data_IF_448662086043
#
_entry.id   IF_448662086043
#
_cell.length_a   1.000
_cell.length_b   1.000
_cell.length_c   1.000
_cell.angle_alpha   90.00
_cell.angle_beta   90.00
_cell.angle_gamma   90.00
#
_symmetry.space_group_name_H-M   'P 1'
#
loop_
_entity.id
_entity.type
_entity.pdbx_description
1 polymer ?
#
# COMPACT_ATOMS: atom_id res chain seq x y z
N UNK A 1 -53.13 32.54 34.81
CA UNK A 1 -52.66 34.43 34.40
C UNK A 1 -51.58 34.51 34.49
N UNK A 2 -50.79 34.63 33.21
CA UNK A 2 -49.47 35.70 33.27
C UNK A 2 -48.14 35.06 33.73
N UNK A 3 -47.03 34.86 32.99
CA UNK A 3 -45.68 35.18 33.31
C UNK A 3 -45.38 36.48 33.63
N UNK A 4 -43.78 36.66 33.85
CA UNK A 4 -42.63 36.07 33.51
C UNK A 4 -41.42 36.62 34.02
N UNK A 5 -40.08 35.15 33.46
CA UNK A 5 -39.36 35.08 33.40
C UNK A 5 -37.97 36.95 33.55
N UNK A 6 -37.07 36.92 33.82
CA UNK A 6 -35.94 35.93 33.37
C UNK A 6 -34.15 35.62 34.20
N UNK A 7 -33.92 34.56 33.01
CA UNK A 7 -32.56 34.89 33.37
C UNK A 7 -31.99 33.88 35.19
N UNK A 8 -31.84 32.36 35.18
CA UNK A 8 -30.03 32.35 35.00
C UNK A 8 -29.71 30.78 34.42
N UNK A 9 -29.23 30.27 33.28
CA UNK A 9 -27.97 30.08 33.49
C UNK A 9 -28.18 28.39 33.03
N UNK A 10 -28.46 28.09 31.29
CA UNK A 10 -27.86 27.19 30.71
C UNK A 10 -26.68 26.52 30.22
N UNK A 11 -26.49 25.88 31.60
CA UNK A 11 -25.27 24.92 31.05
C UNK A 11 -25.46 24.09 30.08
N UNK A 12 -25.58 24.47 28.84
CA UNK A 12 -25.15 23.63 27.78
C UNK A 12 -23.92 23.06 27.81
N UNK A 13 -24.36 21.93 28.62
CA UNK A 13 -22.94 20.90 28.52
C UNK A 13 -22.56 20.19 27.21
N UNK A 14 -21.86 21.05 26.23
CA UNK A 14 -21.35 20.74 25.34
C UNK A 14 -20.37 19.25 25.55
N UNK A 15 -21.11 18.38 25.62
CA UNK A 15 -20.51 17.58 25.46
C UNK A 15 -20.00 17.14 24.11
N UNK A 16 -18.54 17.57 23.96
CA UNK A 16 -17.83 17.33 22.87
C UNK A 16 -17.50 16.59 22.22
N UNK A 17 -18.13 15.90 21.51
CA UNK A 17 -17.93 14.95 20.63
C UNK A 17 -16.26 15.44 20.09
N UNK A 18 -15.21 14.61 20.63
CA UNK A 18 -14.04 14.41 20.46
C UNK A 18 -14.04 13.20 19.26
N UNK A 19 -14.30 13.43 18.26
CA UNK A 19 -14.46 12.58 17.13
C UNK A 19 -12.87 12.63 17.44
N UNK A 20 -12.28 11.45 18.24
CA UNK A 20 -10.66 10.66 18.12
C UNK A 20 -10.97 10.38 16.73
N UNK A 21 -9.97 11.00 15.73
CA UNK A 21 -10.22 10.84 14.44
C UNK A 21 -8.73 10.07 14.69
N UNK A 22 -8.99 8.77 15.09
CA UNK A 22 -7.91 7.69 15.04
C UNK A 22 -7.41 8.08 13.25
N UNK A 23 -6.49 8.70 13.30
CA UNK A 23 -5.77 9.46 12.03
C UNK A 23 -5.53 7.67 11.52
N UNK A 24 -6.29 7.37 10.75
CA UNK A 24 -5.15 6.23 9.87
C UNK A 24 -3.87 6.93 9.19
N UNK A 25 -2.59 6.24 10.06
CA UNK A 25 -1.58 7.07 9.20
C UNK A 25 -1.19 7.02 8.28
N UNK A 26 -0.47 8.40 7.78
CA UNK A 26 -0.50 8.20 6.34
C UNK A 26 0.42 6.94 5.54
N UNK A 27 0.51 6.59 4.50
CA UNK A 27 1.10 5.62 3.59
C UNK A 27 2.01 6.67 3.00
N UNK A 28 3.55 6.38 3.08
CA UNK A 28 4.38 7.07 2.36
C UNK A 28 5.59 6.26 1.63
N UNK A 29 6.11 6.89 0.36
CA UNK A 29 6.87 5.76 -0.22
C UNK A 29 6.32 6.07 -2.45
N UNK A 30 6.72 5.24 -2.81
CA UNK A 30 6.50 5.01 -4.07
C UNK A 30 5.84 3.75 -4.29
N UNK A 31 5.01 3.79 -5.83
CA UNK A 31 4.36 2.97 -6.28
C UNK A 31 3.73 2.65 -7.62
N UNK A 32 4.02 1.42 -8.40
CA UNK A 32 3.33 1.36 -9.46
C UNK A 32 2.35 0.70 -9.33
N UNK A 33 1.07 0.41 -10.69
CA UNK A 33 0.59 -0.71 -10.86
C UNK A 33 0.07 -0.57 -12.24
N UNK A 34 -0.07 -1.97 -12.66
CA UNK A 34 -0.48 -2.63 -13.63
C UNK A 34 -1.44 -3.61 -13.87
N UNK A 35 -2.31 -3.22 -15.01
CA UNK A 35 -3.63 -4.28 -14.81
C UNK A 35 -3.28 -5.16 -16.52
N UNK A 36 -3.82 -6.81 -16.26
CA UNK A 36 -3.24 -7.62 -17.38
C UNK A 36 -4.70 -8.33 -17.54
N UNK A 37 -4.94 -8.25 -19.21
CA UNK A 37 -6.17 -9.16 -19.44
C UNK A 37 -6.34 -10.42 -19.06
N UNK A 38 -5.12 -11.23 -19.05
CA UNK A 38 -5.15 -12.84 -18.52
C UNK A 38 -4.96 -12.89 -16.77
N UNK A 39 -5.30 -14.11 -16.86
CA UNK A 39 -5.36 -14.53 -14.94
C UNK A 39 -3.66 -14.33 -14.43
N UNK A 40 -3.42 -13.95 -13.48
CA UNK A 40 -1.56 -14.18 -13.18
C UNK A 40 -1.60 -15.17 -12.25
N UNK A 41 -0.51 -15.94 -12.13
CA UNK A 41 -0.57 -16.99 -11.37
C UNK A 41 0.21 -16.55 -9.99
N UNK A 42 -0.64 -16.72 -9.21
CA UNK A 42 0.24 -16.46 -7.27
C UNK A 42 0.87 -16.86 -6.85
N UNK A 43 0.88 -18.39 -7.62
CA UNK A 43 2.15 -19.64 -7.08
C UNK A 43 3.34 -19.27 -7.65
N UNK A 44 2.85 -19.11 -9.25
CA UNK A 44 4.59 -18.66 -10.00
C UNK A 44 5.56 -17.22 -9.41
N UNK A 45 4.25 -16.51 -9.04
CA UNK A 45 4.91 -15.29 -8.12
C UNK A 45 5.60 -15.53 -7.18
N UNK A 46 4.88 -16.38 -6.70
CA UNK A 46 5.65 -16.61 -5.11
C UNK A 46 7.08 -17.52 -4.75
N UNK A 47 6.75 -18.68 -5.87
CA UNK A 47 8.47 -19.22 -6.49
C UNK A 47 9.29 -18.07 -7.02
N UNK A 48 8.91 -17.91 -7.78
CA UNK A 48 9.94 -16.32 -8.49
C UNK A 48 10.47 -15.58 -7.44
N UNK A 49 9.57 -15.02 -6.69
CA UNK A 49 9.97 -14.41 -5.64
C UNK A 49 10.96 -14.90 -4.52
N UNK A 50 10.63 -16.15 -3.78
CA UNK A 50 11.26 -17.34 -2.77
C UNK A 50 12.53 -17.46 -3.86
N UNK A 51 12.66 -17.63 -5.00
CA UNK A 51 13.77 -17.81 -5.96
C UNK A 51 15.10 -17.28 -5.60
N UNK A 52 14.00 -15.60 -5.90
CA UNK A 52 15.69 -14.63 -5.82
C UNK A 52 15.69 -13.46 -4.54
N UNK A 53 14.55 -13.86 -3.28
CA UNK A 53 15.09 -13.62 -1.88
C UNK A 53 15.25 -14.04 -1.12
N UNK A 54 14.81 -15.18 -1.34
CA UNK A 54 15.49 -16.25 -0.14
C UNK A 54 13.40 -16.53 0.39
N UNK A 55 13.62 -16.42 2.43
CA UNK A 55 12.47 -16.49 2.65
C UNK A 55 11.83 -14.13 2.69
N UNK A 56 10.40 -14.77 2.13
CA UNK A 56 9.32 -13.77 2.33
C UNK A 56 8.34 -14.17 2.75
N UNK A 57 8.20 -12.88 3.55
CA UNK A 57 6.51 -12.87 3.99
C UNK A 57 5.47 -12.54 2.91
N UNK A 58 4.34 -13.68 2.98
CA UNK A 58 3.05 -13.56 2.25
C UNK A 58 1.82 -13.47 3.27
N UNK A 59 0.93 -12.99 2.73
CA UNK A 59 -0.59 -13.01 3.33
C UNK A 59 -1.42 -13.00 2.47
N UNK A 60 -2.58 -12.98 2.55
CA UNK A 60 -3.62 -12.72 1.77
C UNK A 60 -4.89 -11.78 2.73
N UNK A 61 -5.25 -10.61 2.44
CA UNK A 61 -6.36 -10.03 2.67
C UNK A 61 -7.93 -9.68 1.86
N UNK A 62 -8.85 -8.95 2.38
CA UNK A 62 -9.57 -8.57 1.47
C UNK A 62 -10.04 -6.90 1.41
N UNK A 63 -9.79 -6.70 0.60
CA UNK A 63 -9.66 -5.07 0.12
C UNK A 63 -10.62 -4.05 0.29
N UNK A 64 -10.51 -3.28 1.08
CA UNK A 64 -11.18 -2.06 1.40
C UNK A 64 -11.32 -0.82 0.71
N UNK A 65 -10.66 -1.15 -0.60
CA UNK A 65 -11.16 -0.21 -2.24
C UNK A 65 -10.40 0.78 -2.71
N UNK A 66 -8.99 0.90 -1.86
CA UNK A 66 -7.77 1.94 -2.11
C UNK A 66 -7.10 1.68 -3.42
N UNK A 67 -6.74 -0.13 -3.58
CA UNK A 67 -5.60 -0.39 -4.49
C UNK A 67 -6.56 -1.41 -5.67
N UNK A 68 -7.54 -2.08 -5.20
CA UNK A 68 -8.47 -3.08 -5.53
C UNK A 68 -10.24 -2.33 -5.46
N UNK A 69 -10.64 -3.19 -5.98
CA UNK A 69 -11.97 -2.97 -5.75
C UNK A 69 -12.78 -3.72 -4.34
N UNK A 70 -13.32 -2.84 -3.33
CA UNK A 70 -14.00 -3.14 -1.91
C UNK A 70 -13.94 -4.67 -2.58
N UNK A 71 -13.86 -5.63 -1.44
CA UNK A 71 -14.02 -6.84 -1.46
C UNK A 71 -13.30 -8.06 -2.34
N UNK A 72 -12.21 -7.24 -2.92
CA UNK A 72 -11.34 -7.97 -3.76
C UNK A 72 -10.79 -9.04 -2.81
N UNK A 73 -10.38 -10.25 -2.68
CA UNK A 73 -9.11 -10.90 -2.39
C UNK A 73 -7.79 -10.59 -2.88
N UNK A 74 -6.64 -10.57 -2.19
CA UNK A 74 -5.77 -9.89 -2.48
C UNK A 74 -4.72 -10.69 -2.03
N UNK A 75 -3.50 -10.92 -2.73
CA UNK A 75 -1.92 -11.93 -2.34
C UNK A 75 -1.17 -10.83 -2.28
N UNK A 76 -0.56 -10.73 -0.90
CA UNK A 76 0.55 -9.58 -0.91
C UNK A 76 1.90 -10.37 -0.31
N UNK A 77 3.45 -9.96 -1.15
CA UNK A 77 4.50 -10.62 -0.96
C UNK A 77 5.44 -9.06 -0.93
N UNK A 78 5.95 -9.46 0.47
CA UNK A 78 6.51 -8.37 1.12
C UNK A 78 8.36 -9.20 1.10
N UNK A 79 8.97 -8.71 0.46
CA UNK A 79 10.36 -9.50 -0.41
C UNK A 79 11.10 -8.66 0.04
N UNK A 80 11.37 -7.48 0.10
CA UNK A 80 12.43 -6.62 1.03
C UNK A 80 11.31 -5.66 1.91
N UNK A 81 12.60 -5.45 3.23
CA UNK A 81 12.00 -4.31 4.06
C UNK A 81 13.54 -3.57 4.99
N UNK A 82 13.27 -2.73 5.71
CA UNK A 82 14.03 -2.25 6.50
C UNK A 82 14.04 -2.49 8.02
N UNK A 83 15.32 -2.24 8.03
CA UNK A 83 15.48 -3.19 9.43
C UNK A 83 14.45 -3.19 10.71
N UNK A 84 14.23 -1.37 10.38
CA UNK A 84 13.52 -1.07 11.88
C UNK A 84 11.90 -0.94 11.16
N UNK A 85 11.57 -1.59 10.26
CA UNK A 85 10.44 -2.24 9.20
C UNK A 85 9.79 -0.64 9.04
N UNK A 86 9.81 0.46 9.50
CA UNK A 86 8.96 1.58 8.85
C UNK A 86 8.62 1.96 6.83
N UNK A 87 9.65 0.65 6.33
CA UNK A 87 8.68 0.36 5.07
C UNK A 87 9.09 -1.07 4.19
N UNK A 88 8.49 -1.33 3.79
CA UNK A 88 8.25 -2.35 2.96
C UNK A 88 7.95 -2.52 1.37
N UNK A 89 9.18 -3.15 0.93
CA UNK A 89 8.63 -3.62 -1.11
C UNK A 89 7.92 -4.90 -1.02
N UNK A 90 6.95 -4.51 -2.01
CA UNK A 90 5.34 -4.99 -1.63
C UNK A 90 5.22 -5.40 -3.07
N UNK A 91 4.95 -7.22 -3.90
CA UNK A 91 3.75 -7.14 -4.73
C UNK A 91 2.66 -7.95 -4.30
N UNK A 92 1.40 -6.52 -4.93
CA UNK A 92 0.55 -6.96 -4.69
C UNK A 92 -0.83 -7.68 -5.96
N UNK A 93 -1.70 -8.51 -5.75
CA UNK A 93 -2.05 -9.12 -6.86
C UNK A 93 -3.57 -9.81 -6.47
N UNK A 94 -4.26 -8.64 -7.31
CA UNK A 94 -5.76 -9.10 -7.02
C UNK A 94 -6.82 -8.67 -7.99
N UNK A 95 -7.87 -9.46 -8.14
CA UNK A 95 -8.99 -8.84 -9.24
C UNK A 95 -8.95 -7.52 -9.14
N UNK A 96 -9.13 -6.81 -10.77
CA UNK A 96 -9.74 -5.58 -10.87
C UNK A 96 -10.46 -5.62 -12.20
N UNK A 97 -12.37 -5.67 -11.40
CA UNK A 97 -13.10 -5.67 -12.57
C UNK A 97 -12.78 -6.67 -13.65
N UNK A 98 -12.21 -6.59 -15.14
CA UNK A 98 -12.38 -6.90 -16.04
C UNK A 98 -10.60 -7.68 -16.46
N UNK A 99 -9.87 -7.55 -14.91
CA UNK A 99 -8.45 -7.98 -15.27
C UNK A 99 -7.49 -7.86 -14.00
N UNK A 100 -6.83 -8.49 -14.01
CA UNK A 100 -5.81 -8.73 -12.82
C UNK A 100 -4.76 -7.56 -12.23
N UNK A 101 -4.91 -7.31 -11.17
CA UNK A 101 -4.16 -6.09 -10.92
C UNK A 101 -2.91 -6.39 -10.52
N UNK A 102 -1.81 -5.76 -10.34
CA UNK A 102 -0.59 -6.27 -9.59
C UNK A 102 0.05 -4.90 -9.66
N UNK A 103 0.21 -4.19 -8.37
CA UNK A 103 0.71 -3.51 -7.52
C UNK A 103 1.95 -3.75 -6.91
N UNK A 104 2.50 -2.74 -7.18
CA UNK A 104 4.36 -2.86 -6.78
C UNK A 104 4.70 -1.47 -6.08
N UNK A 105 4.76 -1.63 -4.78
CA UNK A 105 5.23 -0.44 -3.63
C UNK A 105 6.23 -0.22 -2.80
N UNK A 106 7.02 0.31 -3.10
CA UNK A 106 8.00 0.29 -1.96
C UNK A 106 7.41 1.56 -0.79
N UNK A 107 6.80 1.03 0.73
CA UNK A 107 5.39 2.02 1.10
C UNK A 107 6.07 1.93 2.41
N UNK A 108 5.19 2.64 3.79
CA UNK A 108 5.63 2.66 5.03
C UNK A 108 4.45 3.45 5.94
N UNK A 109 4.37 3.49 6.71
CA UNK A 109 2.67 4.18 7.29
C UNK A 109 3.43 4.54 8.55
N UNK A 110 2.96 6.13 8.55
CA UNK A 110 3.68 7.17 9.56
C UNK A 110 4.00 8.02 9.14
N UNK A 111 5.56 8.07 10.04
CA UNK A 111 6.51 9.03 9.37
C UNK A 111 7.09 8.89 8.33
N UNK A 112 7.71 9.55 7.59
CA UNK A 112 8.30 9.85 6.54
C UNK A 112 10.03 8.85 6.02
N UNK A 113 9.73 8.00 4.95
CA UNK A 113 10.53 6.95 4.80
C UNK A 113 12.09 7.70 4.70
N UNK A 114 13.32 7.48 5.26
CA UNK A 114 14.55 8.45 4.97
C UNK A 114 14.80 8.44 3.22
N UNK A 115 15.31 9.07 2.27
CA UNK A 115 15.76 9.24 1.38
C UNK A 115 16.86 8.29 0.88
N UNK A 116 17.47 8.05 2.07
CA UNK A 116 18.89 7.05 1.70
C UNK A 116 17.89 5.25 1.54
N UNK A 117 16.80 5.55 2.25
CA UNK A 117 15.90 3.71 1.86
C UNK A 117 15.08 3.72 0.89
N UNK A 118 15.30 4.60 -0.19
CA UNK A 118 14.71 4.12 -2.00
C UNK A 118 15.63 3.76 -2.79
N UNK A 119 17.21 3.94 -3.06
CA UNK A 119 17.98 3.12 -3.86
C UNK A 119 17.93 1.55 -3.88
N UNK A 120 18.01 1.44 -2.55
CA UNK A 120 17.68 -0.18 -2.21
C UNK A 120 16.33 -0.81 -2.66
N UNK A 121 15.69 0.21 -1.78
CA UNK A 121 14.30 -0.28 -2.37
C UNK A 121 14.18 -0.49 -3.68
N UNK A 122 14.52 0.40 -4.54
CA UNK A 122 13.96 0.31 -6.07
C UNK A 122 15.19 -0.70 -6.60
N UNK A 123 16.05 -1.47 -6.38
CA UNK A 123 16.94 -2.33 -6.84
C UNK A 123 15.77 -3.69 -6.50
N UNK A 124 15.19 -3.47 -5.41
CA UNK A 124 15.26 -4.79 -5.15
C UNK A 124 13.97 -4.66 -6.04
N UNK A 125 12.98 -3.72 -5.97
CA UNK A 125 11.75 -3.50 -7.09
C UNK A 125 12.04 -4.56 -8.43
N UNK A 126 12.80 -3.60 -9.01
CA UNK A 126 13.92 -3.76 -10.04
C UNK A 126 14.68 -5.39 -10.36
N UNK A 127 14.45 -6.35 -9.50
CA UNK A 127 14.84 -7.44 -9.26
C UNK A 127 14.12 -8.39 -9.50
N UNK A 128 12.74 -7.88 -8.27
CA UNK A 128 11.40 -8.78 -8.61
C UNK A 128 10.80 -8.49 -9.72
N UNK A 129 10.67 -7.20 -10.55
CA UNK A 129 10.18 -7.43 -11.62
C UNK A 129 11.19 -8.23 -12.95
N UNK A 130 12.08 -8.11 -12.40
CA UNK A 130 13.00 -9.23 -13.33
C UNK A 130 12.87 -10.68 -13.33
N UNK A 131 12.63 -11.13 -12.15
CA UNK A 131 12.11 -12.53 -11.69
C UNK A 131 10.63 -12.84 -11.85
N UNK A 132 9.79 -11.93 -11.84
CA UNK A 132 8.36 -12.35 -12.35
C UNK A 132 8.47 -12.14 -14.15
N UNK A 133 9.35 -11.44 -14.86
CA UNK A 133 9.23 -11.43 -16.28
C UNK A 133 10.15 -12.96 -16.84
N UNK A 134 11.32 -13.31 -16.12
CA UNK A 134 11.94 -14.49 -16.52
C UNK A 134 11.29 -15.97 -16.25
N UNK A 135 10.38 -16.06 -15.00
CA UNK A 135 9.99 -17.27 -14.47
C UNK A 135 8.43 -17.35 -14.52
N UNK A 136 7.38 -16.43 -14.68
CA UNK A 136 5.72 -16.21 -14.81
C UNK A 136 5.92 -15.65 -16.34
N UNK A 137 6.70 -14.92 -16.86
CA UNK A 137 6.12 -13.53 -18.04
C UNK A 137 5.54 -12.82 -18.05
N UNK A 138 5.56 -13.21 -16.98
CA UNK A 138 4.73 -10.85 -16.44
C UNK A 138 5.92 -10.57 -16.54
N UNK A 139 5.70 -9.28 -17.59
CA UNK A 139 5.88 -7.89 -18.38
C UNK A 139 5.80 -6.71 -17.03
N UNK A 140 6.52 -5.95 -16.10
CA UNK A 140 5.99 -4.96 -15.16
C UNK A 140 6.69 -3.95 -16.07
N UNK A 141 7.62 -3.84 -17.17
CA UNK A 141 8.33 -2.80 -17.91
C UNK A 141 7.22 -1.75 -18.39
N UNK A 142 7.62 -0.34 -18.44
CA UNK A 142 7.07 0.97 -18.26
C UNK A 142 5.91 1.47 -17.05
N UNK A 143 6.20 0.60 -15.97
CA UNK A 143 5.53 1.10 -14.86
C UNK A 143 6.13 2.25 -14.33
N UNK A 144 5.37 3.53 -14.49
CA UNK A 144 5.90 4.63 -13.73
C UNK A 144 5.67 4.54 -12.42
N UNK A 145 7.20 4.61 -11.88
CA UNK A 145 6.46 5.22 -10.16
C UNK A 145 6.16 6.32 -10.00
N UNK A 146 5.22 6.15 -9.21
CA UNK A 146 4.60 7.51 -8.19
C UNK A 146 5.08 7.75 -7.01
N UNK A 147 4.90 8.31 -6.59
CA UNK A 147 5.20 9.29 -5.21
C UNK A 147 3.88 9.58 -4.30
N UNK A 148 4.18 8.51 -3.01
CA UNK A 148 2.67 8.54 -2.43
C UNK A 148 2.92 9.13 -0.52
N UNK A 149 2.50 9.97 -0.77
CA UNK A 149 2.21 10.62 1.08
C UNK A 149 4.22 11.53 1.11
N UNK A 150 4.87 11.48 0.03
CA UNK A 150 6.22 11.71 0.06
C UNK A 150 6.91 12.62 -0.88
N UNK A 151 8.02 12.83 -0.98
CA UNK A 151 8.86 13.17 -2.08
C UNK A 151 9.83 12.46 -1.99
N UNK A 152 10.49 12.11 -2.85
CA UNK A 152 11.19 10.85 -3.27
C UNK A 152 12.19 11.51 -4.47
N UNK A 153 13.80 11.57 -3.96
CA UNK A 153 14.49 12.03 -4.29
C UNK A 153 15.13 10.87 -5.96
N UNK A 154 14.97 9.74 -5.64
CA UNK A 154 15.38 8.60 -6.45
C UNK A 154 14.64 8.48 -7.32
N UNK A 155 13.48 9.20 -7.58
CA UNK A 155 12.72 8.67 -9.20
C UNK A 155 12.32 10.05 -9.71
N UNK A 156 12.97 11.52 -9.40
CA UNK A 156 12.57 12.58 -9.52
C UNK A 156 14.34 12.82 -10.92
#
# INVERSE_FOLDING_TARGET
MNEPNPYAGVSIALVGFAILLSGCEPERGIRAHRDFTDAVSIDCIDRALRETFGEIERWDYVSGGRHFPEGTSVAQFAYFSLPDRDGWATIKVGSAEHATRIVHDFSGIGAELPQAAFPPALEAMERATAALERSCKIRLDGMEMREVGQNVEAIG
#
